data_IF_785607018687
#
_entry.id   IF_785607018687
#
_cell.length_a   1.000
_cell.length_b   1.000
_cell.length_c   1.000
_cell.angle_alpha   90.00
_cell.angle_beta   90.00
_cell.angle_gamma   90.00
#
_symmetry.space_group_name_H-M   'P 1'
#
loop_
_entity.id
_entity.type
_entity.pdbx_description
1 polymer ?
#
# COMPACT_ATOMS: atom_id res chain seq x y z
N UNK A 1 5.19 -1.70 -8.17
CA UNK A 1 6.69 -1.85 -7.36
C UNK A 1 6.09 -0.75 -6.71
N UNK A 2 7.10 -0.41 -5.01
CA UNK A 2 6.61 0.22 -4.71
C UNK A 2 7.81 1.62 -5.22
N UNK A 3 7.24 2.77 -5.06
CA UNK A 3 8.17 3.95 -5.64
C UNK A 3 8.20 5.49 -4.53
N UNK A 4 7.87 4.63 -3.06
CA UNK A 4 8.21 5.91 -1.72
C UNK A 4 9.43 6.17 -2.14
N UNK A 5 9.66 7.65 -2.40
CA UNK A 5 11.01 8.27 -2.18
C UNK A 5 12.06 8.19 -0.92
N UNK A 6 11.47 7.83 -0.08
CA UNK A 6 12.47 7.98 1.46
C UNK A 6 13.48 6.79 1.11
N UNK A 7 14.40 6.96 2.26
CA UNK A 7 15.65 5.93 2.36
C UNK A 7 15.77 5.99 1.15
N UNK A 8 16.01 6.26 -0.39
CA UNK A 8 16.36 5.39 -1.85
C UNK A 8 17.46 6.75 -2.36
N UNK A 9 17.57 6.89 -1.63
CA UNK A 9 19.02 8.30 -2.10
C UNK A 9 20.31 7.63 -2.92
N UNK A 10 20.62 5.88 -2.35
CA UNK A 10 21.57 5.21 -2.53
C UNK A 10 20.99 3.72 -2.96
N UNK A 11 22.05 2.79 -3.42
CA UNK A 11 22.06 1.64 -3.81
C UNK A 11 21.31 0.80 -2.85
N UNK A 12 20.65 -0.09 -2.59
CA UNK A 12 20.30 -1.23 -1.54
C UNK A 12 21.18 -1.91 -1.01
N UNK A 13 21.89 -2.30 0.30
CA UNK A 13 22.83 -3.38 0.42
C UNK A 13 22.27 -4.31 1.08
N UNK A 14 21.71 -5.35 0.39
CA UNK A 14 21.05 -6.35 1.10
C UNK A 14 21.48 -7.75 2.06
N UNK A 15 21.04 -7.90 3.46
CA UNK A 15 21.79 -8.24 4.47
C UNK A 15 20.92 -9.93 4.00
N UNK A 16 21.48 -11.22 4.10
CA UNK A 16 21.22 -12.25 4.57
C UNK A 16 21.26 -12.61 5.63
N UNK A 17 20.04 -13.39 6.50
CA UNK A 17 20.14 -13.85 7.72
C UNK A 17 19.79 -15.40 7.43
N UNK A 18 20.55 -16.35 7.77
CA UNK A 18 19.88 -17.85 7.44
C UNK A 18 19.49 -18.29 8.82
N UNK A 19 18.51 -19.05 9.33
CA UNK A 19 17.83 -19.97 10.16
C UNK A 19 18.41 -18.74 11.59
N UNK A 20 17.32 -17.73 11.02
CA UNK A 20 17.11 -16.38 11.94
C UNK A 20 16.20 -16.96 13.12
N UNK A 21 16.29 -16.70 14.48
CA UNK A 21 16.27 -17.45 15.53
C UNK A 21 15.06 -16.10 16.38
N UNK A 22 14.15 -16.09 15.68
CA UNK A 22 13.28 -15.07 15.84
C UNK A 22 13.25 -13.99 17.10
N UNK A 23 14.36 -13.47 17.23
CA UNK A 23 14.65 -12.09 18.25
C UNK A 23 15.07 -11.08 17.14
N UNK A 24 15.54 -10.39 18.40
CA UNK A 24 15.77 -9.06 17.64
C UNK A 24 16.73 -8.86 16.85
N UNK A 25 17.32 -8.22 15.93
CA UNK A 25 18.07 -8.44 14.31
C UNK A 25 18.41 -6.79 13.84
N UNK A 26 19.32 -6.91 14.14
CA UNK A 26 20.16 -5.89 14.11
C UNK A 26 20.40 -5.42 12.26
N UNK A 27 20.40 -4.68 11.72
CA UNK A 27 20.36 -4.51 10.26
C UNK A 27 21.87 -3.70 10.18
N UNK A 28 22.57 -4.25 9.86
CA UNK A 28 24.02 -3.63 9.13
C UNK A 28 24.95 -2.94 10.43
N UNK A 29 25.17 -1.58 10.40
CA UNK A 29 26.00 -0.80 11.10
C UNK A 29 24.67 0.72 11.31
N UNK A 30 24.05 0.55 10.70
CA UNK A 30 23.19 1.99 10.87
C UNK A 30 22.48 2.36 12.31
N UNK A 31 22.59 1.44 13.34
CA UNK A 31 21.60 1.50 14.55
C UNK A 31 20.17 1.25 14.96
N UNK A 32 19.80 0.53 13.43
CA UNK A 32 18.47 0.39 13.40
C UNK A 32 18.21 -1.34 13.61
N UNK A 33 17.05 -1.59 14.44
CA UNK A 33 16.96 -2.77 14.59
C UNK A 33 15.54 -3.73 14.64
N UNK A 34 14.83 -4.80 14.16
CA UNK A 34 14.08 -5.29 13.50
C UNK A 34 14.00 -5.97 14.69
N UNK A 35 12.49 -5.73 15.94
CA UNK A 35 12.21 -6.49 16.78
C UNK A 35 11.17 -6.99 16.44
N UNK A 36 10.74 -7.77 17.22
CA UNK A 36 9.08 -8.69 17.49
C UNK A 36 8.63 -7.97 18.27
N UNK A 37 8.42 -7.06 18.86
CA UNK A 37 7.89 -6.54 19.66
C UNK A 37 7.21 -5.08 19.03
N UNK A 38 7.76 -5.13 18.39
CA UNK A 38 7.78 -4.12 17.11
C UNK A 38 6.53 -4.32 15.93
N UNK A 39 7.14 -5.57 15.66
CA UNK A 39 6.66 -6.66 14.61
C UNK A 39 6.58 -7.86 15.27
N UNK A 40 4.96 -8.06 15.96
CA UNK A 40 5.15 -9.57 15.94
C UNK A 40 5.79 -10.58 15.11
N UNK A 41 5.22 -10.50 13.65
CA UNK A 41 5.04 -11.37 12.88
C UNK A 41 6.07 -12.14 12.71
N UNK A 42 7.55 -11.41 13.09
CA UNK A 42 9.28 -11.90 12.96
C UNK A 42 9.26 -13.12 13.75
N UNK A 43 8.15 -12.96 15.30
CA UNK A 43 8.76 -14.29 15.88
C UNK A 43 8.58 -16.04 14.63
N UNK A 44 7.43 -15.83 14.15
CA UNK A 44 6.84 -16.53 13.55
C UNK A 44 7.86 -17.19 12.48
N UNK A 45 8.69 -16.17 11.97
CA UNK A 45 9.92 -16.36 10.77
C UNK A 45 11.34 -17.30 11.71
N UNK A 46 10.90 -17.43 12.84
CA UNK A 46 12.10 -18.68 12.62
C UNK A 46 12.45 -19.92 12.34
N UNK A 47 13.83 -19.50 11.81
CA UNK A 47 13.94 -20.99 11.33
C UNK A 47 13.80 -20.37 9.41
N UNK A 48 14.06 -19.31 9.51
CA UNK A 48 13.55 -18.74 7.49
C UNK A 48 15.27 -18.26 7.63
N UNK A 49 15.04 -18.03 6.75
CA UNK A 49 16.35 -17.14 5.92
C UNK A 49 15.57 -16.31 5.64
N UNK A 50 16.45 -14.93 6.28
CA UNK A 50 15.32 -13.43 5.93
C UNK A 50 16.18 -12.59 5.04
N UNK A 51 15.71 -11.95 4.10
CA UNK A 51 16.53 -10.54 3.39
C UNK A 51 15.81 -9.41 3.91
N UNK A 52 17.18 -8.71 4.32
CA UNK A 52 16.92 -7.08 5.35
C UNK A 52 17.78 -6.63 4.06
N UNK A 53 17.08 -5.24 4.34
CA UNK A 53 18.42 -3.92 3.58
C UNK A 53 19.20 -4.06 4.80
N UNK A 54 20.24 -2.94 5.19
CA UNK A 54 21.36 -2.92 6.08
C UNK A 54 20.64 -1.59 7.07
N UNK A 55 19.57 -1.01 6.86
CA UNK A 55 19.29 -0.24 7.42
C UNK A 55 19.27 1.02 7.07
N UNK A 56 19.71 1.31 6.21
CA UNK A 56 20.11 2.82 5.61
C UNK A 56 19.61 3.36 4.41
N UNK A 57 18.73 2.12 3.84
CA UNK A 57 17.58 2.05 2.75
C UNK A 57 16.44 1.98 3.22
N UNK A 58 15.39 1.37 3.12
CA UNK A 58 14.72 0.48 2.34
C UNK A 58 15.25 -0.47 1.49
N UNK A 59 13.95 -1.89 1.47
CA UNK A 59 14.60 -2.91 0.32
C UNK A 59 13.85 -3.03 -0.70
N UNK A 60 12.62 -2.36 -0.66
CA UNK A 60 12.03 -2.38 -1.93
C UNK A 60 11.56 -3.64 -2.20
N UNK A 61 11.33 -4.67 -1.23
CA UNK A 61 10.41 -6.03 -1.40
C UNK A 61 9.01 -5.62 -2.50
N UNK A 62 8.72 -5.18 -1.95
CA UNK A 62 7.17 -4.94 -2.70
C UNK A 62 7.53 -3.76 -4.03
N UNK A 63 7.68 -4.50 -4.95
CA UNK A 63 7.06 -5.99 -5.41
C UNK A 63 8.38 -6.48 -6.30
N UNK A 64 9.07 -6.18 -5.81
CA UNK A 64 10.79 -7.08 -6.52
C UNK A 64 10.16 -8.55 -5.86
N UNK A 65 10.13 -8.88 -5.05
CA UNK A 65 10.07 -10.17 -4.63
C UNK A 65 8.84 -10.94 -5.56
N UNK A 66 8.07 -10.40 -5.84
CA UNK A 66 7.19 -11.35 -7.26
C UNK A 66 7.37 -11.51 -8.64
N UNK A 67 8.42 -10.18 -8.61
CA UNK A 67 9.11 -10.63 -10.04
C UNK A 67 10.45 -11.67 -9.96
N UNK A 68 11.01 -11.31 -8.76
CA UNK A 68 11.96 -12.66 -8.64
C UNK A 68 11.32 -14.17 -8.32
N UNK A 69 9.94 -14.51 -8.16
CA UNK A 69 9.15 -15.07 -7.81
C UNK A 69 9.01 -15.53 -9.42
N UNK A 70 7.89 -14.74 -9.94
CA UNK A 70 7.64 -15.06 -11.75
C UNK A 70 9.20 -15.93 -12.39
N UNK A 71 10.08 -14.70 -12.48
CA UNK A 71 11.77 -15.01 -13.33
C UNK A 71 11.94 -16.39 -12.99
N UNK A 72 12.15 -16.56 -11.50
CA UNK A 72 12.13 -18.35 -11.43
C UNK A 72 11.32 -19.37 -11.38
N UNK A 73 9.94 -19.00 -11.34
CA UNK A 73 9.07 -19.95 -11.79
C UNK A 73 9.08 -20.49 -13.32
N UNK A 74 9.83 -19.28 -13.90
CA UNK A 74 9.54 -19.53 -15.61
C UNK A 74 10.65 -20.32 -15.47
N UNK A 75 12.19 -19.63 -15.07
CA UNK A 75 13.23 -20.72 -15.18
C UNK A 75 13.42 -21.76 -14.77
N UNK A 76 12.61 -21.94 -13.63
CA UNK A 76 12.23 -23.81 -13.49
C UNK A 76 11.36 -24.78 -14.41
N UNK A 77 10.44 -23.81 -14.55
CA UNK A 77 9.24 -24.62 -15.64
C UNK A 77 10.19 -24.97 -17.28
N UNK A 78 11.31 -23.96 -17.59
CA UNK A 78 11.91 -24.10 -18.76
C UNK A 78 12.94 -25.16 -18.71
N UNK A 79 13.63 -25.53 -17.45
CA UNK A 79 15.01 -25.53 -17.39
C UNK A 79 14.62 -27.59 -17.17
N UNK A 80 12.93 -27.84 -16.06
CA UNK A 80 12.62 -29.20 -15.77
C UNK A 80 11.90 -29.64 -17.38
N UNK A 81 11.53 -28.57 -18.51
CA UNK A 81 10.58 -29.13 -19.03
C UNK A 81 9.40 -29.40 -18.61
N UNK A 82 8.72 -29.12 -17.74
CA UNK A 82 7.53 -28.82 -17.03
C UNK A 82 6.25 -28.90 -17.90
N UNK A 83 5.72 -29.66 -18.12
CA UNK A 83 4.46 -29.51 -19.45
C UNK A 83 3.38 -28.41 -19.06
N UNK A 84 3.61 -26.98 -20.17
CA UNK A 84 2.88 -25.81 -19.73
C UNK A 84 2.42 -25.45 -21.22
N UNK A 85 0.79 -24.88 -20.95
CA UNK A 85 0.33 -24.20 -22.05
C UNK A 85 1.79 -22.50 -22.56
N UNK A 86 0.82 -21.70 -23.13
CA UNK A 86 1.33 -20.38 -23.47
C UNK A 86 1.63 -19.96 -22.16
N UNK A 87 2.87 -19.31 -21.75
CA UNK A 87 2.64 -18.44 -21.04
C UNK A 87 2.69 -16.68 -21.03
N UNK A 88 2.31 -15.73 -20.81
CA UNK A 88 2.55 -14.62 -20.75
C UNK A 88 2.76 -13.68 -19.71
N UNK A 89 3.89 -12.79 -19.27
CA UNK A 89 4.21 -12.53 -18.23
C UNK A 89 4.69 -10.81 -18.42
N UNK A 90 3.54 -9.98 -17.95
CA UNK A 90 3.83 -8.75 -17.79
C UNK A 90 4.22 -8.01 -16.33
N UNK A 91 4.96 -7.45 -16.18
CA UNK A 91 5.39 -5.82 -15.14
C UNK A 91 4.85 -4.82 -15.58
N UNK A 92 4.22 -4.31 -14.95
CA UNK A 92 3.76 -2.68 -14.62
C UNK A 92 4.12 -1.79 -13.35
N UNK A 93 4.06 -0.60 -14.15
CA UNK A 93 5.04 0.50 -13.06
C UNK A 93 3.64 1.07 -12.40
N UNK A 94 4.29 2.00 -11.68
CA UNK A 94 2.89 2.91 -11.08
C UNK A 94 1.72 2.53 -10.32
N UNK A 95 1.88 1.36 -9.41
CA UNK A 95 0.88 0.44 -8.88
C UNK A 95 0.51 1.39 -7.54
N UNK A 96 1.18 1.98 -6.89
CA UNK A 96 1.04 3.02 -5.80
C UNK A 96 -0.33 4.38 -5.99
N UNK A 97 0.20 4.46 -6.95
CA UNK A 97 -0.90 5.47 -7.51
C UNK A 97 -2.01 5.24 -8.15
N UNK A 98 -2.06 3.75 -8.46
CA UNK A 98 -3.40 2.86 -9.32
C UNK A 98 -3.16 3.29 -10.65
N UNK A 99 -1.78 3.64 -11.01
CA UNK A 99 -1.81 3.77 -12.88
C UNK A 99 -1.43 2.43 -13.87
N UNK A 100 -1.38 1.32 -12.87
CA UNK A 100 -0.25 0.22 -13.33
C UNK A 100 -1.31 -0.41 -14.34
N UNK A 101 -2.81 -0.33 -14.72
CA UNK A 101 -3.39 -0.71 -15.76
C UNK A 101 -3.68 0.13 -16.70
N UNK A 102 -3.63 1.14 -16.35
CA UNK A 102 -3.71 2.69 -17.15
C UNK A 102 -3.31 2.53 -18.82
N UNK A 103 -2.36 1.61 -19.55
CA UNK A 103 -1.90 1.43 -20.47
C UNK A 103 -2.02 -0.22 -20.66
N UNK A 104 -2.28 -1.15 -20.05
CA UNK A 104 -2.00 -2.17 -20.34
C UNK A 104 -3.01 -2.82 -21.35
N UNK A 105 -2.42 -3.43 -22.54
CA UNK A 105 -3.28 -3.77 -23.20
C UNK A 105 -3.48 -5.47 -23.19
N UNK A 106 -5.19 -5.63 -22.12
CA UNK A 106 -5.17 -6.72 -21.82
C UNK A 106 -5.82 -8.04 -22.82
N UNK A 107 -5.70 -7.07 -24.51
CA UNK A 107 -6.23 -7.91 -25.34
C UNK A 107 -5.29 -8.43 -26.35
N UNK A 108 -3.88 -7.42 -26.40
CA UNK A 108 -2.65 -7.97 -27.02
C UNK A 108 -2.12 -9.14 -25.88
N UNK A 109 -2.01 -8.56 -24.86
CA UNK A 109 -1.73 -9.85 -23.67
C UNK A 109 -2.13 -11.16 -23.63
N UNK A 110 -3.61 -11.49 -24.28
CA UNK A 110 -3.82 -12.35 -24.49
C UNK A 110 -4.08 -13.67 -23.64
N UNK A 111 -3.99 -13.68 -22.16
CA UNK A 111 -4.47 -14.67 -21.82
C UNK A 111 -5.56 -14.70 -21.30
N UNK A 112 -6.06 -15.94 -20.59
CA UNK A 112 -7.45 -16.78 -20.36
C UNK A 112 -7.91 -16.09 -19.32
N UNK A 113 -6.49 -16.42 -18.40
CA UNK A 113 -6.51 -16.09 -17.08
C UNK A 113 -5.33 -15.73 -16.67
N UNK A 114 -5.10 -14.29 -15.25
CA UNK A 114 -3.67 -14.21 -14.99
C UNK A 114 -3.75 -14.30 -13.33
N UNK A 115 -2.47 -14.50 -12.84
CA UNK A 115 -2.65 -14.28 -11.70
C UNK A 115 -0.97 -12.92 -11.18
N UNK A 116 -1.57 -12.43 -10.37
CA UNK A 116 -0.94 -11.19 -9.50
C UNK A 116 0.15 -11.87 -8.67
N UNK A 117 1.08 -11.62 -8.46
CA UNK A 117 1.93 -12.14 -7.40
C UNK A 117 2.31 -10.82 -6.80
N UNK A 118 1.59 -10.22 -5.49
CA UNK A 118 1.69 -8.83 -4.93
C UNK A 118 1.41 -9.28 -3.72
N UNK A 119 1.68 -9.85 -2.96
CA UNK A 119 1.49 -10.32 -1.50
C UNK A 119 2.21 -10.23 -0.11
N UNK A 120 1.48 -10.12 0.66
CA UNK A 120 2.09 -9.98 1.75
C UNK A 120 2.51 -11.33 2.85
N UNK A 121 1.91 -12.50 2.96
CA UNK A 121 2.26 -13.65 3.74
C UNK A 121 2.32 -14.55 2.60
N UNK A 122 3.78 -15.42 3.09
CA UNK A 122 4.11 -16.26 1.78
C UNK A 122 2.92 -17.54 2.10
N UNK A 123 2.54 -17.68 0.84
CA UNK A 123 1.25 -18.73 0.60
C UNK A 123 0.33 -18.23 0.42
N UNK A 124 -0.21 -17.09 0.57
CA UNK A 124 -1.58 -16.55 0.72
C UNK A 124 -1.89 -16.98 -0.68
N UNK A 125 -3.49 -17.10 -0.60
CA UNK A 125 -3.88 -16.75 -1.72
C UNK A 125 -5.07 -16.07 -1.86
N UNK A 126 -5.52 -14.84 -2.41
CA UNK A 126 -6.47 -13.49 -2.40
C UNK A 126 -7.40 -13.94 -3.47
N UNK A 127 -8.53 -14.73 -3.55
CA UNK A 127 -9.55 -14.18 -4.82
C UNK A 127 -10.43 -13.46 -4.38
N UNK A 128 -10.82 -12.69 -3.86
CA UNK A 128 -11.76 -11.63 -3.44
C UNK A 128 -10.98 -10.42 -3.74
N UNK A 129 -11.63 -9.37 -4.22
CA UNK A 129 -11.93 -7.91 -4.14
C UNK A 129 -12.66 -6.91 -3.95
N UNK A 130 -12.53 -5.56 -3.23
CA UNK A 130 -13.40 -4.86 -3.22
C UNK A 130 -13.94 -3.77 -4.22
N UNK A 131 -14.94 -2.79 -3.81
CA UNK A 131 -15.49 -2.06 -4.79
C UNK A 131 -15.17 -0.82 -3.31
N UNK A 132 -14.14 -0.16 -4.93
CA UNK A 132 -13.41 1.12 -3.89
C UNK A 132 -14.18 2.78 -4.66
N UNK A 133 -14.42 3.87 -4.05
CA UNK A 133 -14.41 5.06 -4.60
C UNK A 133 -13.96 6.54 -3.95
N UNK A 134 -13.59 7.23 -4.33
CA UNK A 134 -12.86 8.30 -3.86
C UNK A 134 -14.26 9.44 -4.16
N UNK A 135 -14.23 10.38 -3.31
CA UNK A 135 -15.21 11.88 -3.44
C UNK A 135 -14.46 12.98 -2.88
N UNK A 136 -14.11 14.05 -3.55
CA UNK A 136 -13.93 15.19 -3.42
C UNK A 136 -14.98 15.92 -2.73
N UNK A 137 -15.00 16.64 -2.32
CA UNK A 137 -16.36 17.72 -1.76
C UNK A 137 -15.87 18.90 -1.03
N UNK A 138 -16.49 19.86 -1.84
CA UNK A 138 -15.95 21.05 -1.80
C UNK A 138 -17.06 22.01 -1.62
N UNK A 139 -16.83 22.83 0.17
CA UNK A 139 -17.41 23.75 0.72
C UNK A 139 -17.17 24.91 0.37
N UNK A 140 -18.26 26.01 0.48
CA UNK A 140 -18.04 27.41 -0.39
C UNK A 140 -18.95 28.25 1.04
N UNK A 141 -18.06 28.88 1.61
CA UNK A 141 -17.93 29.87 2.73
C UNK A 141 -18.57 31.15 2.48
N UNK A 142 -18.77 32.08 3.38
CA UNK A 142 -19.22 33.55 3.27
C UNK A 142 -18.13 33.80 4.48
N UNK A 143 -16.94 34.70 3.80
CA UNK A 143 -16.10 35.10 4.83
C UNK A 143 -16.13 36.84 5.18
N UNK A 144 -16.65 37.03 6.24
CA UNK A 144 -16.65 38.91 6.41
C UNK A 144 -15.85 38.71 7.91
N UNK A 145 -15.95 39.70 8.06
CA UNK A 145 -14.72 40.48 9.23
C UNK A 145 -15.60 39.98 10.71
N UNK A 146 -14.56 39.11 11.22
CA UNK A 146 -15.44 38.99 12.34
C UNK A 146 -16.33 39.48 13.31
N UNK A 147 -15.69 40.71 13.43
CA UNK A 147 -16.87 42.10 14.05
C UNK A 147 -18.30 42.07 13.88
N UNK A 148 -18.43 41.84 12.29
CA UNK A 148 -19.93 41.90 11.37
C UNK A 148 -20.18 40.74 10.80
N UNK A 149 -19.82 39.68 11.47
CA UNK A 149 -19.95 38.08 11.19
C UNK A 149 -21.55 37.34 11.39
N UNK A 150 -21.82 38.05 12.76
CA UNK A 150 -23.79 37.55 12.91
C UNK A 150 -24.34 37.48 12.29
N UNK A 151 -24.82 36.37 12.47
CA UNK A 151 -26.33 35.91 10.94
C UNK A 151 -25.58 36.03 9.66
N UNK A 152 -24.62 36.31 9.36
CA UNK A 152 -23.92 36.65 8.06
C UNK A 152 -22.56 35.64 7.63
N UNK A 153 -21.09 35.57 8.51
CA UNK A 153 -20.43 34.61 8.42
C UNK A 153 -21.07 32.97 8.37
N UNK A 154 -20.66 32.37 7.02
CA UNK A 154 -20.65 30.98 6.84
C UNK A 154 -19.05 30.63 6.75
N UNK A 155 -18.61 29.92 7.97
CA UNK A 155 -16.99 29.23 7.60
C UNK A 155 -17.27 27.72 7.27
N UNK A 156 -16.84 27.35 6.07
CA UNK A 156 -16.59 26.52 5.25
C UNK A 156 -15.48 25.48 5.94
N UNK A 157 -14.03 25.77 6.64
CA UNK A 157 -14.34 24.54 7.52
C UNK A 157 -14.75 24.08 8.86
N UNK A 158 -16.11 24.85 9.34
CA UNK A 158 -16.83 24.26 10.31
C UNK A 158 -17.71 23.20 9.28
N UNK A 159 -18.48 23.91 8.24
CA UNK A 159 -19.34 23.33 7.55
C UNK A 159 -19.03 21.92 7.17
N UNK A 160 -17.45 21.70 6.46
CA UNK A 160 -16.60 20.31 6.54
C UNK A 160 -16.59 19.68 7.67
N UNK A 161 -16.47 20.29 8.91
CA UNK A 161 -16.44 19.11 9.80
C UNK A 161 -17.84 18.73 10.22
N UNK A 162 -18.77 19.63 9.89
CA UNK A 162 -20.28 19.20 10.32
C UNK A 162 -20.87 17.94 9.11
N UNK A 163 -20.15 17.79 7.82
CA UNK A 163 -20.67 17.02 7.15
C UNK A 163 -19.75 15.86 7.60
N UNK A 164 -18.73 16.25 7.76
CA UNK A 164 -17.86 14.86 8.17
C UNK A 164 -18.61 13.88 9.46
N UNK A 165 -19.18 14.86 10.20
CA UNK A 165 -20.19 14.29 11.95
C UNK A 165 -21.91 13.62 11.63
N UNK A 166 -21.71 13.64 10.08
CA UNK A 166 -22.83 13.51 9.65
C UNK A 166 -22.50 11.94 8.97
N UNK A 167 -21.27 11.15 8.91
CA UNK A 167 -21.32 9.93 8.33
C UNK A 167 -21.90 9.18 9.28
N UNK A 168 -21.95 7.70 9.12
CA UNK A 168 -21.84 6.97 10.31
C UNK A 168 -20.53 7.03 10.97
N UNK A 169 -20.50 7.01 12.59
CA UNK A 169 -19.39 7.26 13.37
C UNK A 169 -18.93 5.78 13.48
N UNK A 170 -19.67 4.54 13.43
CA UNK A 170 -19.01 3.18 13.22
C UNK A 170 -18.26 2.69 11.28
N UNK A 171 -18.61 3.27 11.02
CA UNK A 171 -18.44 2.96 9.42
C UNK A 171 -17.28 3.58 9.15
N UNK A 172 -16.18 3.19 9.93
CA UNK A 172 -14.52 3.90 9.62
C UNK A 172 -13.64 2.94 9.64
N UNK A 173 -12.43 2.60 8.83
CA UNK A 173 -11.70 1.57 8.71
C UNK A 173 -11.28 0.74 9.93
N UNK A 174 -11.30 1.87 10.94
CA UNK A 174 -10.65 1.03 12.29
C UNK A 174 -11.83 0.65 13.57
N UNK A 175 -13.36 0.32 12.34
CA UNK A 175 -14.21 -0.39 13.62
C UNK A 175 -15.20 -1.13 12.38
N UNK A 176 -14.49 -1.18 11.64
CA UNK A 176 -15.59 -2.33 10.13
C UNK A 176 -14.19 -3.74 10.41
N UNK A 177 -14.86 -4.52 9.90
CA UNK A 177 -13.84 -5.67 9.62
C UNK A 177 -14.82 -6.94 8.50
N UNK A 178 -14.10 -7.86 7.78
CA UNK A 178 -14.50 -8.72 6.87
C UNK A 178 -15.07 -7.83 5.84
N UNK A 179 -16.34 -8.07 5.47
CA UNK A 179 -17.04 -7.62 4.41
C UNK A 179 -18.34 -5.83 5.11
N UNK A 180 -17.65 -5.37 5.61
CA UNK A 180 -18.40 -4.39 6.21
C UNK A 180 -17.60 -3.66 5.02
N UNK A 181 -18.43 -2.41 4.59
CA UNK A 181 -18.19 -0.84 4.14
C UNK A 181 -17.77 -0.01 4.72
N UNK A 182 -16.80 0.65 4.71
CA UNK A 182 -16.35 2.15 5.39
C UNK A 182 -16.01 3.21 4.58
N UNK A 183 -16.28 4.91 5.53
CA UNK A 183 -16.07 5.68 4.66
C UNK A 183 -14.67 6.23 5.64
N UNK A 184 -13.62 6.44 4.88
CA UNK A 184 -12.48 6.83 5.27
C UNK A 184 -11.96 8.53 4.73
N UNK A 185 -12.15 9.21 5.65
CA UNK A 185 -11.68 10.92 5.48
C UNK A 185 -9.75 10.54 5.39
N UNK A 186 -9.31 10.61 4.10
CA UNK A 186 -7.63 10.67 3.68
C UNK A 186 -7.61 11.93 3.74
N UNK A 187 -7.85 13.39 3.59
CA UNK A 187 -7.63 14.26 3.88
C UNK A 187 -8.65 15.46 4.06
N UNK A 188 -8.14 16.51 4.65
CA UNK A 188 -9.11 17.43 5.17
C UNK A 188 -8.37 19.16 5.03
N UNK A 189 -8.57 20.07 4.38
CA UNK A 189 -7.78 21.35 4.39
C UNK A 189 -8.94 22.45 4.20
N UNK A 190 -8.47 23.40 4.70
CA UNK A 190 -9.85 25.18 4.49
C UNK A 190 -9.69 25.90 5.38
N UNK A 191 -10.23 27.21 5.47
CA UNK A 191 -10.60 27.92 5.90
C UNK A 191 -12.06 28.69 5.96
N UNK A 192 -12.04 29.84 6.26
CA UNK A 192 -13.65 30.30 6.31
C UNK A 192 -14.32 30.43 5.05
N UNK A 193 -13.22 30.84 3.60
CA UNK A 193 -14.03 30.69 2.70
C UNK A 193 -14.02 29.61 1.75
N UNK A 194 -13.18 28.63 1.95
CA UNK A 194 -13.90 27.49 1.37
C UNK A 194 -12.85 26.18 1.86
N UNK A 195 -13.48 25.12 2.21
CA UNK A 195 -12.93 23.73 2.46
C UNK A 195 -12.95 22.45 1.82
N UNK A 196 -12.58 21.71 1.55
CA UNK A 196 -12.50 20.53 0.63
C UNK A 196 -11.92 19.19 1.98
N UNK A 197 -12.86 17.79 1.20
CA UNK A 197 -12.85 17.01 2.07
C UNK A 197 -12.12 15.96 0.80
#
# INVERSE_FOLDING_TARGET
MDTVSDFCDHAVTPMITEDYDGKELPLGTSGRTLSPEMFPHLASLAGRTLITSDGTTILGADDKAGIAEILTALEHILTEKIPHGPLCVAFTPDEEIGMGPAHFDVKKFGADYAYTLDGDTEGEIQYENFNACSAKITFQGVNVHPGSSKNTMINAALVAMEFNSMLPAADTPRNTDDYEGFFHLCSMKGDVSQAEL
#
